data_IF_565953426306
#
_entry.id   IF_565953426306
#
_cell.length_a   1.000
_cell.length_b   1.000
_cell.length_c   1.000
_cell.angle_alpha   90.00
_cell.angle_beta   90.00
_cell.angle_gamma   90.00
#
_symmetry.space_group_name_H-M   'P 1'
#
loop_
_entity.id
_entity.type
_entity.pdbx_description
1 polymer ?
#
# COMPACT_ATOMS: atom_id res chain seq x y z
N UNK A 1 -26.76 21.14 12.95
CA UNK A 1 -26.30 20.44 11.83
C UNK A 1 -24.57 18.95 12.27
N UNK A 2 -25.21 17.78 12.41
CA UNK A 2 -24.77 16.81 12.76
C UNK A 2 -23.29 16.50 11.95
N UNK A 3 -22.70 16.34 12.31
CA UNK A 3 -21.08 15.95 11.53
C UNK A 3 -20.84 14.51 11.50
N UNK A 4 -21.49 14.29 10.79
CA UNK A 4 -21.31 12.86 10.32
C UNK A 4 -20.00 12.28 10.37
N UNK A 5 -18.86 11.49 11.42
CA UNK A 5 -17.66 11.32 11.71
C UNK A 5 -18.14 9.97 10.84
N UNK A 6 -16.86 10.49 9.52
CA UNK A 6 -16.57 9.40 8.74
C UNK A 6 -15.59 8.29 9.51
N UNK A 7 -15.35 6.97 9.36
CA UNK A 7 -15.03 6.08 10.04
C UNK A 7 -13.41 7.05 9.58
N UNK A 8 -12.59 7.18 10.53
CA UNK A 8 -11.31 7.63 10.64
C UNK A 8 -10.35 6.31 9.79
N UNK A 9 -10.16 6.32 8.77
CA UNK A 9 -9.12 5.26 8.06
C UNK A 9 -7.88 4.77 8.96
N UNK A 10 -7.83 3.80 9.58
CA UNK A 10 -6.95 3.63 10.13
C UNK A 10 -6.02 2.91 9.40
N UNK A 11 -4.81 4.37 9.46
CA UNK A 11 -3.37 4.23 9.41
C UNK A 11 -2.74 3.25 10.19
N UNK A 12 -1.79 2.43 9.60
CA UNK A 12 -0.64 1.39 9.74
C UNK A 12 0.50 1.42 9.07
N UNK A 13 1.45 1.35 10.09
CA UNK A 13 2.85 1.25 8.78
C UNK A 13 3.08 -0.47 8.96
N UNK A 14 4.00 -0.68 8.26
CA UNK A 14 4.41 -2.17 8.14
C UNK A 14 6.18 -2.34 6.99
N UNK A 15 6.25 -2.73 7.27
CA UNK A 15 7.88 -3.36 6.45
C UNK A 15 7.39 -3.54 5.52
N UNK A 16 8.05 -3.56 4.49
CA UNK A 16 7.57 -4.00 3.01
C UNK A 16 7.62 -5.70 2.74
N UNK A 17 8.07 -5.94 3.59
CA UNK A 17 8.37 -7.48 3.21
C UNK A 17 7.17 -8.30 4.36
N UNK A 18 5.89 -7.40 4.60
CA UNK A 18 5.16 -7.97 5.22
C UNK A 18 3.81 -7.46 4.33
N UNK A 19 4.01 -6.37 3.49
CA UNK A 19 3.06 -6.45 2.33
C UNK A 19 2.37 -7.39 1.71
N UNK A 20 0.61 -7.37 1.61
CA UNK A 20 0.53 -8.39 0.81
C UNK A 20 -0.36 -7.91 -0.38
N UNK A 21 -0.60 -8.99 -1.62
CA UNK A 21 -1.36 -8.25 -2.68
C UNK A 21 -2.98 -8.08 -2.16
N UNK A 22 -3.85 -6.78 -2.58
CA UNK A 22 -4.69 -6.22 -2.07
C UNK A 22 -4.56 -5.82 -1.27
N UNK A 23 -3.51 -5.55 -0.35
CA UNK A 23 -2.98 -3.58 0.46
C UNK A 23 -2.88 -2.77 -0.04
N UNK A 24 -3.86 -1.70 0.89
CA UNK A 24 -4.01 -0.56 0.06
C UNK A 24 -2.60 0.36 0.98
N UNK A 25 -1.81 0.84 0.22
CA UNK A 25 -0.91 1.76 0.15
C UNK A 25 -1.85 3.12 0.26
N UNK A 26 -1.21 3.75 1.42
CA UNK A 26 -1.77 5.43 0.96
C UNK A 26 -1.02 6.10 -0.14
N UNK A 27 -1.80 7.12 -0.63
CA UNK A 27 -0.87 8.25 -1.20
C UNK A 27 -0.98 6.88 -3.10
N UNK A 28 -0.69 5.63 -3.01
CA UNK A 28 -0.31 4.74 -4.14
C UNK A 28 -1.22 4.35 -4.82
N UNK A 29 -1.99 3.90 -4.18
CA UNK A 29 -2.77 2.35 -4.69
C UNK A 29 -3.13 1.20 -4.02
N UNK A 30 -3.98 0.15 -4.19
CA UNK A 30 -3.97 -1.28 -3.91
C UNK A 30 -3.28 -1.75 -4.66
N UNK A 31 -2.13 -2.59 -3.99
CA UNK A 31 -1.24 -3.54 -4.58
C UNK A 31 -1.63 -4.65 -5.06
N UNK A 32 -1.41 -4.91 -6.64
CA UNK A 32 -1.88 -5.57 -7.40
C UNK A 32 -1.06 -7.00 -7.44
N UNK A 33 0.20 -7.05 -7.60
CA UNK A 33 1.57 -8.19 -7.68
C UNK A 33 2.65 -7.28 -6.87
N UNK A 34 3.56 -8.85 -6.51
CA UNK A 34 4.46 -8.81 -5.45
C UNK A 34 5.49 -9.14 -6.50
N UNK A 35 6.98 -8.09 -6.60
CA UNK A 35 7.97 -8.92 -6.88
C UNK A 35 9.23 -9.01 -6.19
N UNK A 36 9.71 -10.10 -5.53
CA UNK A 36 10.66 -9.71 -4.44
C UNK A 36 11.94 -9.56 -5.58
N UNK A 37 12.67 -9.40 -5.23
CA UNK A 37 14.29 -9.23 -5.77
C UNK A 37 15.33 -9.70 -4.95
N UNK A 38 16.39 -9.83 -5.58
CA UNK A 38 18.13 -10.30 -4.78
C UNK A 38 17.98 -8.74 -3.79
N UNK A 39 17.84 -7.67 -4.12
CA UNK A 39 17.77 -6.10 -3.21
C UNK A 39 16.75 -5.20 -2.68
N UNK A 40 15.83 -6.08 -3.87
CA UNK A 40 14.29 -4.58 -4.01
C UNK A 40 12.97 -5.72 -4.00
N UNK A 41 12.53 -4.78 -3.71
CA UNK A 41 10.87 -5.46 -4.08
C UNK A 41 10.67 -4.05 -5.10
N UNK A 42 9.44 -4.64 -6.24
CA UNK A 42 8.77 -4.17 -7.15
C UNK A 42 7.51 -4.66 -6.89
N UNK A 43 6.49 -3.91 -7.05
CA UNK A 43 5.35 -3.76 -6.46
C UNK A 43 4.27 -3.24 -8.05
N UNK A 44 3.48 -4.11 -8.45
CA UNK A 44 2.61 -3.49 -9.51
C UNK A 44 1.05 -3.16 -8.06
N UNK A 45 0.88 -1.61 -8.73
CA UNK A 45 -0.14 -0.74 -8.21
C UNK A 45 -1.26 -0.20 -8.78
N UNK A 46 -2.72 -0.27 -8.83
CA UNK A 46 -3.85 0.35 -9.19
C UNK A 46 -3.88 1.71 -9.12
N UNK A 47 -3.35 3.00 -9.95
CA UNK A 47 -3.42 4.11 -10.06
C UNK A 47 -3.67 4.69 -10.88
N UNK A 48 -4.76 5.63 -10.35
CA UNK A 48 -5.49 6.55 -11.49
C UNK A 48 -6.04 5.76 -12.46
N UNK A 49 -6.53 4.59 -12.40
CA UNK A 49 -6.72 3.25 -13.24
C UNK A 49 -6.13 3.04 -14.41
N UNK A 50 -4.55 3.07 -14.14
CA UNK A 50 -3.42 2.53 -14.52
C UNK A 50 -2.59 1.63 -13.63
N UNK A 51 -2.03 0.69 -14.10
CA UNK A 51 -0.94 -0.11 -13.60
C UNK A 51 0.45 0.12 -13.51
N UNK A 52 1.10 0.70 -12.70
CA UNK A 52 2.27 1.12 -12.55
C UNK A 52 3.30 0.37 -11.20
N UNK A 53 4.10 0.60 -11.83
CA UNK A 53 5.04 -0.30 -11.20
C UNK A 53 6.10 0.79 -10.58
N UNK A 54 6.26 -0.02 -8.86
CA UNK A 54 7.22 0.98 -8.43
C UNK A 54 8.02 -0.45 -7.69
N UNK A 55 8.96 0.99 -7.08
CA UNK A 55 10.25 -0.45 -6.43
C UNK A 55 10.84 0.53 -5.26
N UNK A 56 11.29 -0.11 -4.19
CA UNK A 56 11.10 -0.42 -2.85
C UNK A 56 12.39 -0.79 -2.65
N UNK A 57 13.35 -0.04 -1.83
CA UNK A 57 14.56 -1.15 -0.90
C UNK A 57 13.83 -2.19 -0.13
N UNK A 58 14.24 -3.25 0.62
CA UNK A 58 14.22 -4.15 1.45
C UNK A 58 13.70 -3.17 2.61
N UNK A 59 14.14 -2.79 3.13
CA UNK A 59 14.30 -2.09 4.71
C UNK A 59 12.79 -0.89 4.66
N UNK A 60 12.26 -0.66 3.55
CA UNK A 60 11.26 0.07 3.55
C UNK A 60 10.15 -0.11 4.38
N UNK A 61 9.65 0.65 5.39
CA UNK A 61 8.32 1.10 5.72
C UNK A 61 7.34 1.48 4.88
N UNK A 62 6.14 0.94 5.26
CA UNK A 62 5.45 1.45 4.09
C UNK A 62 3.94 1.67 5.00
N UNK A 63 3.42 2.39 4.32
CA UNK A 63 1.90 3.38 5.10
C UNK A 63 0.33 2.44 4.37
N UNK A 64 -0.12 1.97 5.03
CA UNK A 64 -1.58 1.21 4.50
C UNK A 64 -2.90 1.61 5.03
N UNK A 65 -3.38 1.81 4.39
CA UNK A 65 -5.41 1.78 4.86
C UNK A 65 -6.08 0.48 5.70
N UNK A 66 -5.94 0.09 6.56
CA UNK A 66 -6.70 -0.87 7.15
C UNK A 66 -8.06 -0.97 6.94
N UNK A 67 -8.85 -0.82 5.72
CA UNK A 67 -10.37 -1.29 6.28
C UNK A 67 -10.59 -2.60 7.37
N UNK A 68 -11.51 -1.91 8.41
CA UNK A 68 -12.05 -2.88 9.29
C UNK A 68 -12.80 -3.46 8.54
#
# INVERSE_FOLDING_TARGET
>A
MTSTIEPSEQLTTLPISELRVGDQLINLGPVLEINELADSFSLVIDRMQERQVWRFNKDEELLISSDK
#
